data_IF_183397377941
#
_entry.id   IF_183397377941
#
_cell.length_a   1.000
_cell.length_b   1.000
_cell.length_c   1.000
_cell.angle_alpha   90.00
_cell.angle_beta   90.00
_cell.angle_gamma   90.00
#
_symmetry.space_group_name_H-M   'P 1'
#
loop_
_entity.id
_entity.type
_entity.pdbx_description
1 polymer ?
#
# COMPACT_ATOMS: atom_id res chain seq x y z
N UNK A 1 8.33 11.35 -28.52
CA UNK A 1 7.93 10.42 -27.52
C UNK A 1 7.05 8.76 -28.47
N UNK A 2 7.73 7.79 -28.59
CA UNK A 2 7.15 6.61 -28.70
C UNK A 2 6.08 6.24 -27.61
N UNK A 3 4.58 5.95 -28.16
CA UNK A 3 4.00 4.99 -27.13
C UNK A 3 4.26 3.54 -27.58
N UNK A 4 4.25 2.79 -26.55
CA UNK A 4 4.57 1.58 -26.13
C UNK A 4 3.45 0.46 -27.19
N UNK A 5 3.41 -0.47 -27.92
CA UNK A 5 2.59 -1.28 -28.14
C UNK A 5 1.45 -1.65 -27.17
N UNK A 6 0.49 -1.82 -27.16
CA UNK A 6 -0.13 -2.58 -26.25
C UNK A 6 -0.31 -3.87 -26.13
N UNK A 7 -0.33 -4.59 -24.53
CA UNK A 7 0.22 -5.82 -24.53
C UNK A 7 0.15 -5.90 -23.20
N UNK A 8 0.43 -7.31 -22.70
CA UNK A 8 0.95 -8.05 -21.44
C UNK A 8 2.82 -7.67 -21.64
N UNK A 9 3.26 -7.29 -20.84
CA UNK A 9 4.80 -6.64 -20.67
C UNK A 9 5.39 -6.96 -19.19
N UNK A 10 5.99 -6.75 -19.05
CA UNK A 10 7.38 -6.32 -18.18
C UNK A 10 7.41 -5.14 -17.49
N UNK A 11 6.87 -4.26 -16.39
CA UNK A 11 7.49 -2.76 -16.43
C UNK A 11 7.95 -3.03 -14.75
N UNK A 12 9.00 -2.03 -14.85
CA UNK A 12 9.58 -1.75 -13.68
C UNK A 12 9.47 -0.48 -13.27
N UNK A 13 9.35 0.10 -12.09
CA UNK A 13 8.89 1.25 -11.72
C UNK A 13 9.68 1.84 -10.73
N UNK A 14 10.18 3.34 -11.14
CA UNK A 14 10.99 4.11 -10.27
C UNK A 14 10.61 4.20 -9.03
N UNK A 15 11.57 4.63 -8.03
CA UNK A 15 10.96 5.17 -6.82
C UNK A 15 10.50 6.21 -6.82
N UNK A 16 9.79 6.43 -6.01
CA UNK A 16 8.45 7.28 -5.77
C UNK A 16 6.97 7.23 -7.00
N UNK A 17 7.49 7.12 -7.82
CA UNK A 17 6.39 7.25 -8.26
C UNK A 17 5.02 5.77 -8.08
N UNK A 18 6.36 4.73 -8.33
CA UNK A 18 5.68 3.21 -7.37
C UNK A 18 5.00 3.07 -6.22
N UNK A 19 5.33 4.43 -4.90
CA UNK A 19 4.70 4.68 -3.94
C UNK A 19 3.44 4.84 -4.48
N UNK A 20 2.96 5.44 -5.39
CA UNK A 20 1.57 5.94 -5.60
C UNK A 20 0.91 4.39 -5.68
N UNK A 21 1.24 3.83 -7.03
CA UNK A 21 0.53 2.10 -6.99
C UNK A 21 0.61 1.54 -5.33
N UNK A 22 1.37 1.19 -4.92
CA UNK A 22 1.32 0.80 -3.69
C UNK A 22 0.29 1.39 -2.43
N UNK A 23 0.11 2.81 -2.59
CA UNK A 23 -0.79 3.07 -1.88
C UNK A 23 -2.43 2.91 -2.54
N UNK A 24 -2.75 2.54 -3.69
CA UNK A 24 -3.66 2.51 -4.14
C UNK A 24 -4.42 1.05 -4.08
N UNK A 25 -3.04 0.35 -4.76
CA UNK A 25 -2.99 -1.24 -5.10
C UNK A 25 -3.19 -1.74 -4.12
N UNK A 26 -2.40 -1.63 -2.93
CA UNK A 26 -2.41 -2.68 -1.59
C UNK A 26 -2.93 -2.15 -0.34
N UNK A 27 -2.43 -1.02 -0.08
CA UNK A 27 -2.64 -0.03 1.02
C UNK A 27 -4.12 0.38 1.21
N UNK A 28 -5.25 1.01 0.39
CA UNK A 28 -6.42 0.65 0.70
C UNK A 28 -7.18 -0.79 0.80
N UNK A 29 -6.24 -1.68 0.32
CA UNK A 29 -7.11 -2.85 0.61
C UNK A 29 -6.74 -3.40 1.65
N UNK A 30 -5.59 -3.20 2.28
CA UNK A 30 -5.17 -3.48 3.93
C UNK A 30 -5.84 -2.86 5.11
N UNK A 31 -6.69 -1.71 4.77
CA UNK A 31 -7.71 -0.62 5.43
C UNK A 31 -8.63 -1.89 6.22
N UNK A 32 -8.80 -1.85 7.42
CA UNK A 32 -9.54 -3.16 7.89
C UNK A 32 -11.27 -2.92 8.14
N UNK A 33 -11.70 -1.72 7.86
CA UNK A 33 -12.92 -2.05 7.51
C UNK A 33 -13.68 -2.17 6.32
N UNK A 34 -12.13 -2.14 5.26
CA UNK A 34 -13.09 -3.05 3.77
C UNK A 34 -13.06 -4.78 4.02
N UNK A 35 -11.91 -5.02 4.92
CA UNK A 35 -11.59 -6.23 5.30
C UNK A 35 -12.94 -7.05 6.04
N UNK A 36 -13.01 -6.38 6.91
CA UNK A 36 -14.18 -6.44 7.74
C UNK A 36 -15.70 -6.77 6.91
N UNK A 37 -15.54 -6.38 6.22
CA UNK A 37 -17.07 -5.77 5.33
C UNK A 37 -17.06 -6.81 4.14
N UNK A 38 -15.93 -7.94 3.66
CA UNK A 38 -15.15 -8.69 2.82
C UNK A 38 -15.28 -8.11 1.72
N UNK A 39 -15.27 -6.51 1.14
CA UNK A 39 -14.84 -6.15 0.14
C UNK A 39 -13.41 -5.70 -0.07
N UNK A 40 -12.37 -6.43 0.77
CA UNK A 40 -11.26 -6.29 -0.37
C UNK A 40 -10.83 -7.81 -0.43
N UNK A 41 -9.68 -7.78 -1.69
CA UNK A 41 -9.54 -8.94 -1.99
C UNK A 41 -8.10 -9.87 -0.83
N UNK A 42 -8.27 -9.13 0.11
CA UNK A 42 -7.34 -9.53 1.18
C UNK A 42 -7.90 -9.56 2.48
N UNK A 43 -9.54 -9.57 2.44
CA UNK A 43 -10.67 -10.33 3.71
C UNK A 43 -9.85 -11.71 4.17
N UNK A 44 -9.83 -12.58 3.27
CA UNK A 44 -9.32 -14.02 4.18
C UNK A 44 -8.21 -14.47 3.84
N UNK A 45 -7.41 -13.35 3.88
CA UNK A 45 -6.14 -13.54 3.48
C UNK A 45 -4.89 -13.40 4.79
N UNK A 46 -5.18 -13.18 5.72
CA UNK A 46 -4.45 -12.75 6.84
C UNK A 46 -3.58 -14.03 7.23
N UNK A 47 -2.35 -14.31 7.62
CA UNK A 47 -1.09 -15.31 7.62
C UNK A 47 -1.02 -15.92 6.07
N UNK A 48 -1.52 -15.56 5.20
CA UNK A 48 -1.18 -16.06 4.04
C UNK A 48 -0.26 -15.31 3.31
N UNK A 49 0.14 -15.88 2.13
CA UNK A 49 1.21 -15.14 1.06
C UNK A 49 0.19 -14.39 -0.17
N UNK A 50 0.88 -13.05 0.10
CA UNK A 50 0.14 -12.30 -0.82
C UNK A 50 1.20 -11.13 -1.54
N UNK A 51 2.30 -11.11 -1.43
CA UNK A 51 3.52 -11.38 -2.04
C UNK A 51 4.51 -12.14 -2.08
N UNK A 52 5.48 -12.03 -3.32
CA UNK A 52 6.75 -12.75 -3.60
C UNK A 52 7.55 -12.55 -1.89
N UNK A 53 8.43 -13.72 -1.66
CA UNK A 53 9.09 -13.84 -0.68
C UNK A 53 9.96 -12.12 -0.82
N UNK A 54 10.92 -12.14 0.49
CA UNK A 54 11.71 -10.85 0.49
C UNK A 54 10.71 -9.32 0.68
N UNK A 55 9.30 -9.35 0.44
CA UNK A 55 8.71 -7.92 0.63
C UNK A 55 7.93 -7.72 1.54
N UNK A 56 8.57 -6.51 2.34
CA UNK A 56 7.87 -5.99 3.31
C UNK A 56 7.41 -4.79 3.06
N UNK A 57 5.85 -4.79 3.63
CA UNK A 57 5.49 -3.23 3.29
C UNK A 57 4.32 -3.26 4.82
N UNK A 58 4.84 -1.57 5.10
CA UNK A 58 4.79 -0.87 6.03
C UNK A 58 3.59 -0.16 5.99
N UNK A 59 2.84 0.57 7.08
CA UNK A 59 2.48 1.75 7.71
C UNK A 59 3.05 2.12 8.78
N UNK A 60 3.53 3.98 8.40
CA UNK A 60 4.60 4.41 9.99
C UNK A 60 3.97 5.52 9.81
N UNK A 61 3.59 5.67 11.14
CA UNK A 61 2.97 7.05 11.88
C UNK A 61 4.45 7.66 12.43
N UNK A 62 5.49 7.28 12.78
CA UNK A 62 6.26 7.88 13.87
C UNK A 62 7.87 8.19 12.87
N UNK A 63 7.48 8.32 11.37
CA UNK A 63 8.45 9.23 10.61
C UNK A 63 8.61 10.51 10.48
N UNK A 64 9.33 11.49 12.03
CA UNK A 64 9.58 12.28 11.97
C UNK A 64 9.17 13.26 10.90
N UNK A 65 8.58 14.57 10.25
CA UNK A 65 8.27 15.09 9.61
C UNK A 65 7.73 14.95 8.30
N UNK A 66 7.47 13.59 8.07
CA UNK A 66 6.55 13.07 7.13
C UNK A 66 4.90 13.40 7.48
N UNK A 67 4.56 13.12 6.05
CA UNK A 67 3.09 13.79 6.05
C UNK A 67 1.90 13.23 6.77
N UNK A 68 2.39 11.64 6.73
CA UNK A 68 1.33 10.90 7.86
C UNK A 68 2.13 11.13 9.14
N UNK A 69 2.93 11.43 9.82
CA UNK A 69 2.92 11.66 11.16
C UNK A 69 2.49 11.97 11.99
N UNK A 70 2.12 11.53 13.19
CA UNK A 70 1.41 11.85 14.50
C UNK A 70 1.81 10.84 15.58
N UNK A 71 1.61 11.82 16.73
CA UNK A 71 1.86 11.29 17.96
C UNK A 71 0.68 10.60 18.37
N UNK A 72 -0.78 10.99 18.31
CA UNK A 72 -2.06 10.44 18.39
C UNK A 72 -2.27 10.59 17.24
N UNK A 73 -4.04 9.43 16.77
CA UNK A 73 -4.77 9.24 15.49
C UNK A 73 -6.18 10.02 16.52
N UNK A 74 -6.83 10.03 15.45
CA UNK A 74 -8.23 10.34 15.94
C UNK A 74 -9.32 10.25 16.94
N UNK A 75 -8.93 8.53 17.50
CA UNK A 75 -9.06 7.76 18.76
C UNK A 75 -8.36 8.04 19.60
N UNK A 76 -7.29 8.76 19.79
CA UNK A 76 -6.21 9.05 20.94
C UNK A 76 -5.27 7.26 20.67
N UNK A 77 -5.38 6.59 19.87
CA UNK A 77 -4.56 5.75 19.64
C UNK A 77 -2.73 6.28 19.49
N UNK A 78 -2.01 6.14 19.85
CA UNK A 78 -0.79 6.40 19.83
C UNK A 78 -0.01 5.82 18.11
N UNK A 79 0.50 7.09 17.22
CA UNK A 79 1.24 6.33 16.42
C UNK A 79 2.26 5.70 16.70
N UNK A 80 2.10 4.72 15.48
CA UNK A 80 2.89 3.21 15.34
C UNK A 80 3.39 2.98 13.92
N UNK A 81 4.47 1.90 13.41
CA UNK A 81 4.87 1.82 12.66
C UNK A 81 4.20 -0.04 12.74
N UNK A 82 2.97 -0.02 11.80
CA UNK A 82 2.61 -1.22 11.20
C UNK A 82 3.21 -1.93 10.49
N UNK A 83 3.89 -3.54 10.80
CA UNK A 83 4.26 -4.21 9.61
C UNK A 83 3.06 -4.86 8.81
N UNK A 84 2.07 -4.69 7.41
CA UNK A 84 1.45 -5.24 6.93
C UNK A 84 1.47 -6.64 6.62
N UNK A 85 3.05 -6.85 5.62
CA UNK A 85 3.34 -7.45 5.29
C UNK A 85 4.84 -7.84 5.33
N UNK A 86 4.99 -9.15 6.04
CA UNK A 86 6.46 -9.63 6.89
C UNK A 86 6.72 -10.86 5.58
N UNK A 87 7.85 -10.59 5.11
CA UNK A 87 8.61 -11.61 3.60
C UNK A 87 7.44 -12.07 3.03
N UNK A 88 6.47 -11.17 3.01
CA UNK A 88 5.59 -11.33 1.68
C UNK A 88 4.07 -12.49 2.08
N UNK A 89 3.76 -12.45 3.66
CA UNK A 89 3.21 -12.57 4.41
C UNK A 89 2.16 -11.75 5.07
N UNK A 90 1.37 -11.68 5.02
CA UNK A 90 -0.17 -10.87 5.51
C UNK A 90 -0.07 -10.93 6.81
N UNK A 91 0.48 -10.11 7.40
CA UNK A 91 0.79 -10.07 9.21
C UNK A 91 -0.58 -9.04 9.98
N UNK A 92 -0.95 -8.13 9.63
CA UNK A 92 -1.22 -7.45 10.20
C UNK A 92 -2.69 -6.24 9.00
N UNK A 93 -3.99 -5.96 9.22
CA UNK A 93 -4.34 -5.05 8.56
C UNK A 93 -3.93 -3.54 9.66
N UNK A 94 -4.69 -2.66 8.92
CA UNK A 94 -4.80 -1.14 9.58
C UNK A 94 -6.20 -1.04 10.31
N UNK A 95 -5.87 -0.63 11.51
CA UNK A 95 -7.03 -0.75 12.79
C UNK A 95 -7.49 0.32 13.25
N UNK A 96 -8.80 0.70 13.37
CA UNK A 96 -9.00 1.89 14.24
C UNK A 96 -10.05 0.84 15.63
N UNK A 97 -10.47 1.67 16.30
CA UNK A 97 -10.91 0.72 17.41
C UNK A 97 -12.22 -0.38 17.20
N UNK A 98 -12.65 0.06 16.21
CA UNK A 98 -13.60 -0.90 15.39
C UNK A 98 -13.77 -1.88 15.06
N UNK A 99 -12.54 -1.76 14.14
CA UNK A 99 -11.97 -3.25 13.42
C UNK A 99 -11.30 -3.98 14.52
N UNK A 100 -10.05 -3.41 15.05
CA UNK A 100 -9.92 -4.07 16.44
C UNK A 100 -9.97 -5.35 17.23
N UNK A 101 -11.42 -4.18 17.87
CA UNK A 101 -12.45 -5.06 18.49
C UNK A 101 -13.07 -6.55 17.52
N UNK A 102 -13.26 -6.14 16.49
CA UNK A 102 -14.29 -7.34 15.94
C UNK A 102 -13.18 -8.04 15.38
N UNK A 103 -11.27 -7.86 15.23
CA UNK A 103 -10.90 -8.97 14.77
C UNK A 103 -9.75 -9.45 16.26
N UNK A 104 -10.15 -8.85 17.30
CA UNK A 104 -9.53 -9.32 18.43
C UNK A 104 -8.09 -8.76 18.91
N UNK A 105 -8.02 -7.61 18.45
CA UNK A 105 -6.72 -7.49 18.05
C UNK A 105 -6.41 -5.33 18.22
N UNK A 106 -5.05 -5.74 19.02
CA UNK A 106 -4.92 -4.11 19.43
C UNK A 106 -5.17 -3.15 18.16
N UNK A 107 -5.54 -1.48 18.42
CA UNK A 107 -5.96 -0.50 16.79
C UNK A 107 -3.83 -0.65 16.76
N UNK A 108 -4.13 0.32 15.55
CA UNK A 108 -3.05 0.42 14.99
C UNK A 108 -2.59 2.06 15.00
N UNK A 109 -3.53 3.02 15.56
CA UNK A 109 -3.22 4.59 15.33
C UNK A 109 -3.65 4.90 13.91
N UNK A 110 -4.66 4.18 13.38
CA UNK A 110 -4.91 4.67 11.50
C UNK A 110 -6.06 5.14 11.71
N UNK A 111 -6.68 5.25 13.16
CA UNK A 111 -7.98 5.93 13.12
C UNK A 111 -8.14 7.03 12.36
N UNK A 112 -9.14 7.94 11.51
CA UNK A 112 -8.52 9.04 10.63
C UNK A 112 -10.15 9.36 10.46
N UNK A 113 -10.46 10.79 10.89
CA UNK A 113 -11.86 11.57 10.32
C UNK A 113 -11.37 12.11 9.02
N UNK A 114 -12.48 11.73 8.29
CA UNK A 114 -12.05 12.77 7.09
C UNK A 114 -12.47 14.51 7.43
N UNK A 115 -13.69 14.14 8.51
CA UNK A 115 -13.68 16.03 9.07
C UNK A 115 -14.38 15.82 10.36
N UNK A 116 -14.71 16.83 11.34
CA UNK A 116 -14.76 16.76 12.77
C UNK A 116 -16.36 15.91 12.99
N UNK A 117 -17.35 16.33 11.80
CA UNK A 117 -18.53 15.41 11.89
C UNK A 117 -18.41 13.98 10.99
N UNK A 118 -17.25 13.04 11.17
CA UNK A 118 -17.25 12.13 10.93
C UNK A 118 -16.53 11.51 11.89
N UNK A 119 -17.38 10.01 11.88
CA UNK A 119 -16.59 9.02 12.45
C UNK A 119 -15.39 8.49 11.71
N UNK A 120 -14.49 8.45 13.17
CA UNK A 120 -12.97 7.58 12.57
C UNK A 120 -13.40 6.55 11.64
N UNK A 121 -12.34 5.58 10.97
CA UNK A 121 -11.93 5.31 9.62
C UNK A 121 -10.46 4.71 9.73
N UNK A 122 -10.42 3.15 9.89
CA UNK A 122 -8.89 3.06 9.33
C UNK A 122 -8.47 3.59 7.98
N UNK A 123 -7.40 4.38 8.24
CA UNK A 123 -6.80 4.61 6.88
C UNK A 123 -5.04 5.24 6.84
N UNK A 124 -4.87 4.91 6.26
CA UNK A 124 -3.44 5.23 5.85
C UNK A 124 -2.10 6.44 6.47
N UNK A 125 -1.11 5.72 6.85
CA UNK A 125 -0.30 7.09 7.49
C UNK A 125 0.79 7.28 6.52
N UNK A 126 1.99 6.56 6.36
CA UNK A 126 3.15 6.35 5.71
C UNK A 126 3.34 5.08 5.23
N UNK A 127 2.45 4.99 4.03
CA UNK A 127 2.85 3.09 3.56
C UNK A 127 3.92 3.44 2.32
N UNK A 128 4.65 1.94 2.86
CA UNK A 128 5.83 1.76 1.77
C UNK A 128 6.39 0.31 1.84
N UNK A 129 7.05 0.38 0.97
CA UNK A 129 7.53 -1.18 0.94
C UNK A 129 8.88 -0.63 1.21
N UNK A 130 10.00 -1.80 2.20
CA UNK A 130 11.22 -1.44 3.17
C UNK A 130 12.02 -1.95 1.40
N UNK A 131 13.17 -1.60 1.87
CA UNK A 131 13.96 -1.42 0.69
C UNK A 131 14.81 -3.21 0.53
N UNK A 132 14.70 -3.80 -0.40
CA UNK A 132 15.29 -5.05 -0.79
C UNK A 132 16.64 -5.14 -1.13
N UNK A 133 17.13 -6.31 -1.35
CA UNK A 133 18.69 -6.29 -1.32
C UNK A 133 19.18 -6.37 -2.69
N UNK A 134 18.04 -6.47 -3.78
CA UNK A 134 18.47 -6.39 -4.92
C UNK A 134 18.89 -4.64 -5.26
N UNK A 135 20.11 -5.05 -6.46
CA UNK A 135 20.47 -3.42 -6.57
C UNK A 135 19.19 -3.08 -7.68
N UNK A 136 18.84 -1.90 -7.69
CA UNK A 136 18.21 -1.45 -8.84
C UNK A 136 18.56 -1.74 -10.01
N UNK A 137 19.44 -1.23 -10.31
CA UNK A 137 20.39 -1.44 -12.10
C UNK A 137 20.27 -2.95 -12.45
N UNK A 138 20.50 -4.40 -11.72
CA UNK A 138 20.26 -5.56 -11.55
C UNK A 138 18.25 -5.84 -11.88
N UNK A 139 17.68 -4.88 -11.70
CA UNK A 139 16.23 -4.91 -11.61
C UNK A 139 16.34 -4.66 -13.25
N UNK A 140 16.62 -3.43 -13.14
CA UNK A 140 16.32 -2.96 -14.94
C UNK A 140 17.04 -4.09 -16.06
N UNK A 141 18.46 -3.78 -15.31
CA UNK A 141 18.92 -5.32 -16.64
C UNK A 141 18.40 -6.96 -16.60
N UNK A 142 17.21 -7.05 -15.95
CA UNK A 142 16.18 -8.49 -15.96
C UNK A 142 15.56 -8.48 -16.75
N UNK A 143 14.91 -7.38 -17.29
CA UNK A 143 13.96 -6.62 -18.51
C UNK A 143 14.65 -7.12 -19.91
N UNK A 144 14.13 -8.06 -20.10
CA UNK A 144 14.86 -8.12 -21.66
C UNK A 144 13.79 -6.97 -22.66
N UNK A 145 12.70 -7.18 -22.57
CA UNK A 145 11.53 -6.21 -22.91
C UNK A 145 10.80 -5.52 -22.12
N UNK A 146 10.65 -4.77 -21.49
CA UNK A 146 9.63 -3.82 -20.67
C UNK A 146 9.30 -2.12 -20.49
N UNK A 147 8.72 -2.04 -19.87
CA UNK A 147 8.69 -0.30 -19.82
C UNK A 147 9.39 -0.07 -18.54
N UNK A 148 10.07 0.62 -18.46
CA UNK A 148 10.49 1.99 -16.92
C UNK A 148 9.61 2.78 -16.87
N UNK A 149 8.89 2.90 -15.52
CA UNK A 149 7.82 3.76 -15.68
C UNK A 149 8.66 5.05 -14.65
N UNK A 150 8.75 6.10 -15.04
CA UNK A 150 9.21 7.33 -13.72
C UNK A 150 8.33 7.94 -13.34
N UNK A 151 7.09 8.40 -13.32
CA UNK A 151 6.09 9.20 -12.93
C UNK A 151 5.29 8.72 -13.77
N UNK A 152 3.91 8.61 -12.66
CA UNK A 152 2.26 8.48 -13.21
C UNK A 152 1.79 9.81 -13.07
N UNK A 153 0.47 10.07 -13.61
CA UNK A 153 -0.04 11.18 -13.82
C UNK A 153 -1.49 10.93 -13.05
N UNK A 154 -2.37 9.85 -12.99
CA UNK A 154 -3.25 9.42 -12.00
C UNK A 154 -3.40 7.67 -12.19
N UNK A 155 -4.48 7.80 -11.60
CA UNK A 155 -4.63 6.13 -11.24
C UNK A 155 -6.16 5.47 -10.86
N UNK A 156 -6.63 4.98 -10.63
CA UNK A 156 -7.46 4.16 -9.97
C UNK A 156 -7.85 2.92 -9.42
N UNK A 157 -8.11 2.52 -8.45
CA UNK A 157 -7.87 0.85 -8.26
C UNK A 157 -9.88 0.31 -7.53
N UNK A 158 -10.09 -0.78 -8.16
CA UNK A 158 -11.02 -2.01 -7.77
C UNK A 158 -10.99 -2.32 -7.07
N UNK A 159 -10.74 -2.16 -5.32
CA UNK A 159 -9.73 -3.32 -4.13
C UNK A 159 -10.83 -4.01 -3.63
N UNK A 160 -12.06 -4.69 -4.55
CA UNK A 160 -12.69 -5.81 -4.14
C UNK A 160 -12.64 -6.33 -5.59
N UNK A 161 -11.86 -6.05 -6.66
CA UNK A 161 -11.60 -7.14 -7.93
C UNK A 161 -9.93 -6.84 -7.64
N UNK A 162 -9.47 -6.42 -7.28
CA UNK A 162 -8.18 -5.92 -7.30
C UNK A 162 -7.23 -5.40 -8.63
N UNK A 163 -7.94 -4.96 -9.60
CA UNK A 163 -7.89 -4.43 -10.57
C UNK A 163 -7.39 -3.00 -10.76
N UNK A 164 -6.26 -2.55 -11.27
CA UNK A 164 -6.00 -1.42 -11.02
C UNK A 164 -5.62 -0.50 -12.52
N UNK A 165 -5.88 0.67 -12.90
CA UNK A 165 -5.20 1.23 -14.06
C UNK A 165 -4.69 2.64 -13.41
N UNK A 166 -3.31 2.90 -14.10
CA UNK A 166 -2.78 4.22 -14.01
C UNK A 166 -1.87 4.88 -15.45
N UNK A 167 -2.14 5.97 -15.38
CA UNK A 167 -1.34 6.45 -16.79
C UNK A 167 -0.36 7.14 -16.81
N UNK A 168 0.63 6.50 -17.22
CA UNK A 168 1.92 7.05 -17.25
C UNK A 168 2.08 7.87 -17.86
N UNK A 169 3.14 8.99 -16.86
CA UNK A 169 3.07 10.26 -17.60
C UNK A 169 4.82 9.99 -18.21
N UNK A 170 5.64 9.87 -17.51
CA UNK A 170 6.98 9.97 -18.51
C UNK A 170 7.69 7.60 -18.20
N UNK A 171 8.46 7.45 -19.08
CA UNK A 171 9.70 6.47 -18.33
C UNK A 171 10.03 6.19 -20.21
N UNK A 172 10.59 4.59 -19.86
CA UNK A 172 11.31 4.40 -21.21
C UNK A 172 10.96 3.04 -21.70
N UNK A 173 11.17 2.38 -22.97
CA UNK A 173 11.59 1.39 -23.48
C UNK A 173 12.70 0.48 -23.57
#
# INVERSE_FOLDING_TARGET
AKRPKGGQMSVVMGAGASGILLHEAMGHAFEADFNRKGQSIFSDKMGQRVCPEGINIVDDATIRGNRGSLNFDDEGVPGQRTMMVENGILTSYLHDRISAKFYGVAPTGNGRRESFRSSPIPRMRATYMESGNANPEDIIASVEKGVYVDEFSNGQVKIGEGDFTFFVKSGYL
#
